data_IF_669849659251
#
_entry.id   IF_669849659251
#
_cell.length_a   1.000
_cell.length_b   1.000
_cell.length_c   1.000
_cell.angle_alpha   90.00
_cell.angle_beta   90.00
_cell.angle_gamma   90.00
#
_symmetry.space_group_name_H-M   'P 1'
#
loop_
_entity.id
_entity.type
_entity.pdbx_description
1 polymer ?
#
# COMPACT_ATOMS: atom_id res chain seq x y z
N UNK A 1 13.62 36.14 23.28
CA UNK A 1 13.43 34.63 23.71
C UNK A 1 13.00 33.77 21.90
N UNK A 2 14.07 33.77 21.15
CA UNK A 2 13.20 33.15 20.12
C UNK A 2 13.62 31.47 20.08
N UNK A 3 12.62 30.98 20.14
CA UNK A 3 11.90 29.30 20.09
C UNK A 3 12.96 28.99 19.20
N UNK A 4 13.35 28.04 19.43
CA UNK A 4 14.65 27.06 18.87
C UNK A 4 13.70 26.27 17.84
N UNK A 5 13.66 26.76 16.52
CA UNK A 5 12.52 25.86 15.50
C UNK A 5 13.78 24.89 15.15
N UNK A 6 12.99 23.39 15.57
CA UNK A 6 13.39 22.27 15.66
C UNK A 6 13.57 22.34 14.04
N UNK A 7 14.66 22.16 13.33
CA UNK A 7 14.27 21.70 11.92
C UNK A 7 13.56 20.67 11.38
N UNK A 8 12.57 20.27 11.30
CA UNK A 8 11.89 18.83 10.99
C UNK A 8 12.84 18.36 9.61
N UNK A 9 13.70 17.86 9.73
CA UNK A 9 13.81 16.98 8.45
C UNK A 9 12.88 16.27 7.54
N UNK A 10 12.87 16.70 6.10
CA UNK A 10 11.90 15.88 5.23
C UNK A 10 12.10 14.43 4.97
N UNK A 11 10.96 14.10 5.44
CA UNK A 11 11.27 12.42 4.93
C UNK A 11 10.51 12.03 3.72
N UNK A 12 10.54 10.66 3.56
CA UNK A 12 10.21 10.18 2.19
C UNK A 12 9.06 8.85 3.11
N UNK A 13 7.88 9.16 2.70
CA UNK A 13 6.83 8.13 3.57
C UNK A 13 6.03 7.08 2.65
N UNK A 14 6.00 6.13 2.25
CA UNK A 14 5.39 5.02 1.67
C UNK A 14 3.68 4.59 2.38
N UNK A 15 2.96 4.75 1.38
CA UNK A 15 1.86 4.17 1.82
C UNK A 15 1.92 2.76 0.59
N UNK A 16 1.77 1.48 1.46
CA UNK A 16 1.36 0.33 0.26
C UNK A 16 0.17 -0.42 1.19
N UNK A 17 -0.55 -0.71 0.20
CA UNK A 17 -2.17 -1.06 0.50
C UNK A 17 -2.18 -2.14 -1.03
N UNK A 18 -3.52 -3.29 -0.89
CA UNK A 18 -3.69 -3.81 -2.12
C UNK A 18 -4.61 -2.80 -2.88
N UNK A 19 -5.74 -1.72 -2.30
CA UNK A 19 -6.09 -0.79 -2.76
C UNK A 19 -6.31 0.40 -1.72
N UNK A 20 -5.94 1.05 -3.02
CA UNK A 20 -6.46 2.76 -2.05
C UNK A 20 -7.53 3.72 -2.87
N UNK A 21 -8.60 3.20 -2.43
CA UNK A 21 -9.94 3.74 -3.48
C UNK A 21 -11.26 4.01 -2.79
N UNK A 22 -12.09 4.60 -2.90
CA UNK A 22 -13.22 4.62 -2.36
C UNK A 22 -13.03 4.96 -0.82
N UNK A 23 -14.37 4.92 -0.55
CA UNK A 23 -14.98 5.24 1.17
C UNK A 23 -14.36 3.89 2.27
N UNK A 24 -13.50 3.00 1.83
CA UNK A 24 -13.17 1.95 3.17
C UNK A 24 -12.11 2.27 3.97
N UNK A 25 -12.32 2.22 4.87
CA UNK A 25 -11.31 2.11 6.01
C UNK A 25 -10.06 2.58 6.05
N UNK A 26 -9.42 1.80 5.35
CA UNK A 26 -7.68 1.72 4.89
C UNK A 26 -7.84 2.90 3.87
N UNK A 27 -8.59 3.31 3.18
CA UNK A 27 -8.47 4.28 1.93
C UNK A 27 -8.54 5.57 2.54
N UNK A 28 -9.50 5.79 4.10
CA UNK A 28 -9.45 7.05 4.48
C UNK A 28 -8.66 7.14 5.49
N UNK A 29 -8.25 5.95 6.09
CA UNK A 29 -7.39 6.07 7.53
C UNK A 29 -5.65 6.85 6.18
N UNK A 30 -5.94 6.50 5.70
CA UNK A 30 -4.27 6.61 4.71
C UNK A 30 -4.40 8.22 4.28
N UNK A 31 -5.63 8.40 3.68
CA UNK A 31 -6.25 10.04 3.10
C UNK A 31 -5.46 10.78 4.34
N UNK A 32 -6.09 10.59 5.40
CA UNK A 32 -5.79 11.57 7.05
C UNK A 32 -3.87 11.52 7.37
N UNK A 33 -3.48 10.29 7.15
CA UNK A 33 -2.36 9.99 7.40
C UNK A 33 -1.30 10.71 6.77
N UNK A 34 -1.96 10.54 5.27
CA UNK A 34 -0.89 11.18 4.27
C UNK A 34 -1.16 12.85 4.36
N UNK A 35 -2.25 13.06 4.99
CA UNK A 35 -2.87 14.81 4.83
C UNK A 35 -1.64 15.68 5.86
N UNK A 36 -1.74 15.00 7.24
CA UNK A 36 -0.76 14.96 8.20
C UNK A 36 0.85 15.40 7.79
N UNK A 37 1.18 14.10 7.27
CA UNK A 37 2.23 14.37 7.05
C UNK A 37 3.21 14.95 6.04
N UNK A 38 2.34 15.37 4.53
CA UNK A 38 2.13 16.52 3.93
C UNK A 38 2.48 17.73 4.76
N UNK A 39 1.49 18.04 5.71
CA UNK A 39 1.07 19.37 6.18
C UNK A 39 2.52 19.23 7.14
N UNK A 40 3.60 18.47 7.76
CA UNK A 40 4.47 18.42 8.18
C UNK A 40 5.78 18.73 7.50
N UNK A 41 5.19 18.85 6.05
CA UNK A 41 6.72 18.96 5.09
C UNK A 41 7.27 17.68 4.82
N UNK A 42 6.61 16.28 4.64
CA UNK A 42 6.99 15.60 4.37
C UNK A 42 6.43 15.19 2.95
N UNK A 43 6.92 13.91 2.37
CA UNK A 43 6.92 13.80 0.69
C UNK A 43 6.07 12.21 1.08
N UNK A 44 4.97 12.08 0.97
CA UNK A 44 4.11 10.96 0.64
C UNK A 44 4.09 10.01 -0.77
N UNK A 45 4.67 8.97 -0.54
CA UNK A 45 4.21 8.30 -2.15
C UNK A 45 3.36 6.68 -1.85
N UNK A 46 2.38 6.15 -2.97
CA UNK A 46 1.78 5.44 -3.10
C UNK A 46 2.20 4.05 -3.70
N UNK A 47 1.63 2.98 -2.87
CA UNK A 47 1.46 1.58 -3.99
C UNK A 47 0.34 1.11 -3.58
N UNK A 48 -0.46 0.71 -4.48
CA UNK A 48 -1.36 -0.08 -5.25
C UNK A 48 -2.13 -1.00 -5.97
N UNK A 49 -3.08 -1.53 -5.84
CA UNK A 49 -3.26 -2.47 -7.30
C UNK A 49 -4.24 -1.78 -7.62
N UNK A 50 -5.14 -0.20 -7.00
CA UNK A 50 -6.06 0.30 -7.14
C UNK A 50 -6.31 1.48 -6.89
N UNK A 51 -6.28 2.82 -7.36
CA UNK A 51 -6.67 4.11 -7.15
C UNK A 51 -7.61 4.70 -7.44
N UNK A 52 -8.17 5.75 -6.38
CA UNK A 52 -9.21 6.78 -7.02
C UNK A 52 -8.66 7.53 -8.14
N UNK A 53 -9.76 7.95 -9.35
CA UNK A 53 -9.42 8.35 -10.28
C UNK A 53 -8.55 10.21 -10.03
N UNK A 54 -8.39 10.48 -9.06
CA UNK A 54 -8.23 12.05 -8.79
C UNK A 54 -6.83 11.87 -7.94
N UNK A 55 -6.52 10.89 -7.53
CA UNK A 55 -5.06 10.77 -6.83
C UNK A 55 -3.81 11.03 -7.68
N UNK A 56 -2.81 11.92 -7.22
CA UNK A 56 -1.70 12.66 -7.84
C UNK A 56 -1.13 11.29 -8.18
N UNK A 57 -1.06 10.89 -9.81
CA UNK A 57 -0.03 10.04 -10.55
C UNK A 57 1.39 9.92 -10.26
N UNK A 58 2.02 11.51 -10.47
CA UNK A 58 3.29 11.41 -9.99
C UNK A 58 3.97 10.83 -8.42
N UNK A 59 3.23 10.35 -7.76
CA UNK A 59 3.92 9.89 -6.51
C UNK A 59 3.33 8.53 -6.29
N UNK A 60 2.72 7.93 -7.41
CA UNK A 60 1.65 6.73 -7.32
C UNK A 60 2.45 5.24 -7.71
N UNK A 61 2.57 4.60 -7.33
CA UNK A 61 2.92 2.76 -8.41
C UNK A 61 1.71 2.25 -8.57
N UNK A 62 1.10 2.16 -9.20
CA UNK A 62 -0.12 1.46 -9.72
C UNK A 62 0.63 -0.36 -10.02
N UNK A 63 0.22 -0.81 -9.13
CA UNK A 63 0.75 -2.59 -9.90
C UNK A 63 -0.76 -3.48 -9.53
N UNK A 64 -1.22 -3.60 -10.76
CA UNK A 64 -2.68 -4.17 -10.51
C UNK A 64 -2.70 -5.15 -10.23
N UNK A 65 -1.71 -6.06 -10.10
CA UNK A 65 -1.49 -7.20 -9.47
C UNK A 65 -1.17 -7.74 -8.07
N UNK A 66 -1.44 -6.54 -7.63
CA UNK A 66 -1.04 -5.92 -6.02
C UNK A 66 -2.96 -5.94 -4.90
N UNK A 67 -3.97 -6.10 -6.30
CA UNK A 67 -5.15 -5.85 -6.65
C UNK A 67 -5.74 -7.17 -5.30
N UNK A 68 -6.69 -6.92 -4.15
CA UNK A 68 -6.62 -8.15 -3.43
C UNK A 68 -7.96 -9.31 -4.20
N UNK A 69 -8.42 -8.49 -5.26
CA UNK A 69 -9.24 -9.68 -6.36
C UNK A 69 -8.32 -10.04 -7.63
N UNK A 70 -7.03 -9.36 -7.76
CA UNK A 70 -6.18 -10.10 -9.00
C UNK A 70 -5.68 -11.82 -8.72
N UNK A 71 -6.39 -12.25 -9.86
CA UNK A 71 -6.60 -13.50 -9.53
C UNK A 71 -5.36 -14.47 -8.73
N UNK A 72 -4.16 -14.07 -8.88
CA UNK A 72 -3.16 -14.88 -8.25
C UNK A 72 -3.26 -14.23 -6.70
N UNK A 73 -3.67 -13.45 -6.00
CA UNK A 73 -4.04 -13.12 -4.58
C UNK A 73 -5.33 -13.80 -4.00
N UNK A 74 -6.52 -13.95 -4.85
CA UNK A 74 -8.12 -14.45 -4.64
C UNK A 74 -6.55 -16.27 -4.43
N UNK A 75 -6.90 -16.33 -5.04
CA UNK A 75 -6.51 -17.78 -4.82
C UNK A 75 -5.34 -18.12 -3.68
N UNK A 76 -4.53 -17.27 -3.39
CA UNK A 76 -3.72 -17.18 -2.23
C UNK A 76 -4.76 -17.24 -1.63
N UNK A 77 -5.75 -15.79 -1.47
CA UNK A 77 -6.52 -15.53 -0.29
C UNK A 77 -7.04 -16.95 0.46
N UNK A 78 -7.70 -17.13 -0.88
CA UNK A 78 -8.58 -18.30 -0.49
C UNK A 78 -8.13 -19.42 -0.32
N UNK A 79 -6.32 -19.65 -0.41
CA UNK A 79 -5.38 -21.15 0.48
C UNK A 79 -5.49 -20.71 1.40
N UNK A 80 -5.43 -19.12 1.59
CA UNK A 80 -4.98 -19.28 3.81
C UNK A 80 -6.51 -19.36 4.29
N UNK A 81 -7.39 -18.70 4.23
CA UNK A 81 -8.54 -18.27 4.99
C UNK A 81 -9.30 -19.76 5.49
N UNK A 82 -9.48 -19.57 6.35
CA UNK A 82 -10.69 -21.12 7.08
C UNK A 82 -10.15 -22.03 7.19
N UNK A 83 -8.51 -22.43 6.94
CA UNK A 83 -7.75 -23.18 7.46
C UNK A 83 -6.60 -23.09 8.26
N UNK A 84 -6.48 -24.68 9.13
CA UNK A 84 -5.01 -24.02 10.14
C UNK A 84 -3.39 -25.02 9.53
N UNK A 85 -3.54 -25.54 8.28
CA UNK A 85 -2.50 -26.03 7.69
C UNK A 85 -3.05 -26.00 6.07
N UNK A 86 -2.34 -24.99 5.37
CA UNK A 86 -2.42 -24.56 4.65
C UNK A 86 -1.29 -25.73 3.32
N UNK A 87 -1.99 -25.73 1.91
CA UNK A 87 -0.69 -26.69 1.19
C UNK A 87 0.71 -25.97 0.15
N UNK A 88 0.64 -26.90 -0.16
CA UNK A 88 3.07 -26.46 -0.19
C UNK A 88 2.34 -26.12 -1.32
N UNK A 89 1.55 -25.86 -2.54
CA UNK A 89 1.72 -25.35 -3.46
C UNK A 89 1.25 -23.54 -3.39
N UNK A 90 0.16 -23.01 -2.27
CA UNK A 90 0.03 -21.91 -1.60
C UNK A 90 1.22 -21.46 -1.02
N UNK A 91 1.83 -22.26 -0.29
CA UNK A 91 3.02 -21.75 0.44
C UNK A 91 4.08 -21.66 -0.40
N UNK A 92 4.15 -21.54 -1.84
CA UNK A 92 5.21 -21.73 -2.70
C UNK A 92 4.75 -20.25 -3.30
N UNK A 93 3.41 -20.36 -3.35
CA UNK A 93 3.05 -19.25 -4.47
C UNK A 93 3.10 -18.07 -3.98
N UNK A 94 2.92 -17.95 -2.58
CA UNK A 94 3.05 -16.58 -1.69
C UNK A 94 4.58 -16.17 -1.98
N UNK A 95 5.69 -16.60 -1.72
CA UNK A 95 7.19 -15.96 -2.04
C UNK A 95 7.14 -15.69 -3.51
N UNK A 96 6.68 -16.52 -4.63
CA UNK A 96 6.76 -15.99 -5.89
C UNK A 96 5.80 -14.68 -6.09
N UNK A 97 4.78 -14.33 -5.99
CA UNK A 97 3.43 -12.95 -5.79
C UNK A 97 4.76 -11.88 -4.97
N UNK A 98 4.98 -12.22 -3.72
CA UNK A 98 6.23 -11.39 -3.71
C UNK A 98 7.44 -10.35 -4.47
N UNK A 99 7.60 -11.76 -5.08
CA UNK A 99 8.70 -11.21 -5.53
C UNK A 99 8.69 -10.80 -6.89
N UNK A 100 7.57 -11.32 -7.12
CA UNK A 100 7.10 -10.55 -8.66
C UNK A 100 6.53 -8.94 -8.61
N UNK A 101 6.01 -8.36 -7.05
CA UNK A 101 5.51 -7.16 -6.92
C UNK A 101 6.93 -6.29 -6.86
N UNK A 102 7.75 -7.32 -5.91
CA UNK A 102 9.16 -6.46 -6.24
C UNK A 102 9.53 -6.30 -7.19
N UNK A 103 9.50 -6.24 -8.67
CA UNK A 103 10.02 -6.15 -9.49
C UNK A 103 9.48 -5.15 -9.93
N UNK A 104 8.70 -4.13 -9.33
CA UNK A 104 8.20 -2.41 -9.94
C UNK A 104 9.34 -1.64 -9.19
#
# INVERSE_FOLDING_TARGET
MGEARIRQKTKNIGFVSTRLAGTDGVSLETAKWASIFEGEGHLCFYLAGEFDKDKPHERSLLIEEAHFQYPAIEEISRGCFGVTVRDASITKKIPQMKNELKKH
#
